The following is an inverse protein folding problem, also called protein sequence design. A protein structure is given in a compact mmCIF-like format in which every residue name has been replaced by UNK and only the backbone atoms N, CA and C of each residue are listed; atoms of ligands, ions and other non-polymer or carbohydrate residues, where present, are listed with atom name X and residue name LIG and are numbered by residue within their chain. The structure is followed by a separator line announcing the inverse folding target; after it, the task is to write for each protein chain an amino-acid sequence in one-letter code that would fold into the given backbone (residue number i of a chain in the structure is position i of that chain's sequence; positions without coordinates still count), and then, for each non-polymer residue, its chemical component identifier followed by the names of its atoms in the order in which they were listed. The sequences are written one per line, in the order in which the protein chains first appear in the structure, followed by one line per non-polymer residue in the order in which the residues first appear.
data_IF_200669990213
#
_entry.id   IF_200669990213
#
_cell.length_a   1.000
_cell.length_b   1.000
_cell.length_c   1.000
_cell.angle_alpha   90.00
_cell.angle_beta   90.00
_cell.angle_gamma   90.00
#
_symmetry.space_group_name_H-M   'P 1'
#
loop_
_entity.id
_entity.type
_entity.pdbx_description
1 polymer ?
#
# COMPACT_ATOMS: atom_id res chain seq x y z
N UNK A 1 -0.69 33.78 6.12
CA UNK A 1 0.73 33.21 6.88
C UNK A 1 0.49 31.69 7.69
N UNK A 2 -0.42 31.71 8.53
CA UNK A 2 -0.87 30.24 9.11
C UNK A 2 -1.04 28.89 8.34
N UNK A 3 -2.49 29.39 7.61
CA UNK A 3 -3.14 28.35 6.60
C UNK A 3 -1.94 28.55 5.11
N UNK A 4 -1.41 29.39 4.48
CA UNK A 4 -0.30 29.25 3.80
C UNK A 4 0.88 27.96 4.03
N UNK A 5 1.11 28.19 5.52
CA UNK A 5 2.34 27.27 6.23
C UNK A 5 1.79 25.80 6.10
N UNK A 6 0.46 26.00 6.31
CA UNK A 6 -0.32 24.57 6.31
C UNK A 6 -0.19 24.06 5.32
N UNK A 7 -0.40 24.44 4.30
CA UNK A 7 -0.99 24.09 2.52
C UNK A 7 0.49 23.54 2.21
N UNK A 8 1.06 24.48 2.75
CA UNK A 8 3.38 23.90 2.10
C UNK A 8 3.41 22.53 2.52
N UNK A 9 2.73 22.07 4.21
CA UNK A 9 3.35 21.13 4.95
C UNK A 9 2.60 20.24 4.00
N UNK A 10 1.26 20.25 3.63
CA UNK A 10 0.24 18.91 3.33
C UNK A 10 0.61 18.50 2.05
N UNK A 11 0.89 19.73 1.00
CA UNK A 11 2.14 19.71 -0.35
C UNK A 11 3.24 18.62 -0.15
N UNK A 12 3.70 19.28 0.59
CA UNK A 12 5.29 18.13 0.64
C UNK A 12 5.12 16.94 1.60
N UNK A 13 4.24 16.67 2.54
CA UNK A 13 3.46 15.05 2.92
C UNK A 13 3.03 14.22 1.63
N UNK A 14 2.23 14.77 0.98
CA UNK A 14 1.46 14.67 0.00
C UNK A 14 2.70 14.21 -1.28
N UNK A 15 3.66 14.72 -1.99
CA UNK A 15 4.89 14.56 -2.56
C UNK A 15 5.28 13.02 -2.11
N UNK A 16 5.59 13.17 -0.41
CA UNK A 16 6.54 12.07 0.39
C UNK A 16 5.52 10.96 0.28
N UNK A 17 4.17 11.08 -0.02
CA UNK A 17 3.21 10.01 -0.43
C UNK A 17 3.57 9.44 -1.79
N UNK A 18 3.57 10.50 -2.76
CA UNK A 18 3.67 10.21 -4.01
C UNK A 18 5.12 9.53 -4.44
N UNK A 19 5.97 9.78 -4.04
CA UNK A 19 7.25 9.33 -4.22
C UNK A 19 7.57 8.21 -3.71
N UNK A 20 6.80 7.46 -2.20
CA UNK A 20 7.08 6.18 -1.80
C UNK A 20 6.14 4.93 -2.73
N UNK A 21 4.85 5.75 -3.03
CA UNK A 21 3.92 4.73 -3.98
C UNK A 21 4.72 4.48 -5.24
N UNK A 22 5.48 5.67 -6.02
CA UNK A 22 6.00 5.54 -7.42
C UNK A 22 7.44 4.28 -6.80
N UNK A 23 8.24 4.44 -6.05
CA UNK A 23 9.43 3.54 -6.05
C UNK A 23 9.10 2.36 -5.39
N UNK A 24 7.87 2.22 -5.00
CA UNK A 24 7.49 0.52 -4.31
C UNK A 24 6.94 -0.24 -5.47
N UNK A 25 5.78 0.77 -6.45
CA UNK A 25 5.65 0.19 -7.69
C UNK A 25 7.07 0.28 -8.73
N UNK A 26 7.90 0.67 -8.79
CA UNK A 26 9.11 0.74 -9.85
C UNK A 26 9.92 -0.41 -9.77
N UNK A 27 10.23 -0.66 -7.80
CA UNK A 27 10.80 -1.24 -7.54
C UNK A 27 10.18 -2.89 -7.71
N UNK A 28 9.13 -2.99 -7.58
CA UNK A 28 8.08 -4.28 -7.90
C UNK A 28 8.19 -4.88 -8.94
N UNK A 29 7.65 -3.97 -10.16
CA UNK A 29 7.55 -3.97 -11.57
C UNK A 29 9.22 -4.63 -11.96
N UNK A 30 10.61 -4.16 -11.35
CA UNK A 30 11.91 -4.11 -12.31
C UNK A 30 12.13 -5.45 -11.65
N UNK A 31 11.76 -5.80 -10.66
CA UNK A 31 11.78 -7.00 -9.77
C UNK A 31 10.90 -8.47 -10.61
N UNK A 32 10.12 -8.02 -10.96
CA UNK A 32 9.27 -9.02 -11.92
C UNK A 32 9.86 -9.24 -13.21
N UNK A 33 10.73 -8.38 -13.86
CA UNK A 33 11.36 -8.23 -14.65
C UNK A 33 9.65 -7.73 -15.97
N UNK A 34 8.94 -7.22 -15.38
CA UNK A 34 7.89 -6.72 -16.40
C UNK A 34 8.48 -5.01 -17.33
N UNK A 35 7.56 -5.51 -18.48
CA UNK A 35 7.87 -4.16 -19.56
C UNK A 35 7.92 -2.86 -18.64
N UNK A 36 8.77 -1.93 -18.66
CA UNK A 36 8.11 -0.76 -17.46
C UNK A 36 6.96 -0.20 -17.85
N UNK A 37 6.17 0.32 -17.63
CA UNK A 37 4.74 1.18 -17.85
C UNK A 37 5.40 2.96 -17.54
N UNK A 38 4.86 3.80 -18.50
CA UNK A 38 4.18 4.84 -18.03
C UNK A 38 4.04 5.23 -17.35
N UNK A 39 5.07 4.92 -15.89
CA UNK A 39 4.54 5.68 -14.30
C UNK A 39 5.80 7.16 -13.81
N UNK A 40 4.96 8.31 -13.68
CA UNK A 40 5.68 9.33 -12.94
C UNK A 40 7.17 8.98 -12.71
N UNK A 41 7.99 10.06 -12.52
CA UNK A 41 9.17 10.00 -12.06
C UNK A 41 8.89 10.51 -10.70
N UNK A 42 9.09 9.85 -9.97
CA UNK A 42 9.71 10.62 -8.36
C UNK A 42 10.40 12.03 -8.35
N UNK A 43 9.82 12.59 -7.93
CA UNK A 43 10.26 14.30 -7.32
C UNK A 43 11.65 14.14 -6.61
N UNK A 44 12.72 14.79 -6.87
CA UNK A 44 13.90 15.03 -6.05
C UNK A 44 13.23 15.67 -5.05
N UNK A 45 13.44 15.18 -3.07
CA UNK A 45 12.93 16.23 -2.23
C UNK A 45 14.09 16.30 -1.33
N UNK A 46 14.01 17.31 -0.54
CA UNK A 46 15.33 17.39 0.08
C UNK A 46 16.26 16.18 0.78
N UNK A 47 17.56 16.75 1.64
CA UNK A 47 18.57 15.65 1.70
C UNK A 47 17.56 14.78 2.92
N UNK A 48 16.67 15.66 3.65
CA UNK A 48 16.70 15.05 4.73
C UNK A 48 15.19 14.21 4.50
N UNK A 49 14.50 14.59 3.76
CA UNK A 49 13.40 13.72 3.46
C UNK A 49 13.56 12.49 2.41
N UNK A 50 14.42 13.31 1.62
CA UNK A 50 14.76 11.60 0.77
C UNK A 50 15.55 10.33 1.75
N UNK A 51 16.66 10.85 2.77
CA UNK A 51 17.10 9.81 3.53
C UNK A 51 15.90 8.91 4.37
N UNK A 52 14.69 9.90 4.51
CA UNK A 52 13.65 9.28 5.52
C UNK A 52 12.77 8.34 4.41
N UNK A 53 12.40 8.80 2.69
CA UNK A 53 11.93 8.22 1.99
C UNK A 53 12.41 6.92 1.64
N UNK A 54 13.85 6.77 1.65
CA UNK A 54 14.50 5.52 1.10
C UNK A 54 14.60 4.55 2.58
N UNK A 55 14.56 5.30 3.98
CA UNK A 55 14.23 4.20 5.17
C UNK A 55 12.56 3.69 4.95
N UNK A 56 12.02 4.34 4.48
CA UNK A 56 10.68 3.64 4.40
C UNK A 56 10.23 3.15 3.42
N UNK A 57 10.70 3.06 1.89
CA UNK A 57 10.70 2.50 1.00
C UNK A 57 11.46 1.59 1.33
N UNK A 58 12.89 1.10 1.75
CA UNK A 58 13.33 -0.03 2.41
C UNK A 58 12.47 -0.78 3.28
N UNK A 59 11.92 -0.23 3.76
CA UNK A 59 11.26 -1.07 5.18
C UNK A 59 10.12 -1.57 4.48
N UNK A 60 9.07 -0.70 3.56
CA UNK A 60 8.20 -1.70 2.91
C UNK A 60 8.33 -2.56 2.08
N UNK A 61 9.62 -2.70 1.23
CA UNK A 61 10.18 -3.40 0.67
C UNK A 61 10.20 -4.56 1.18
N UNK A 62 10.64 -4.61 2.44
CA UNK A 62 11.48 -5.70 3.39
C UNK A 62 10.09 -6.48 4.31
N UNK A 63 9.37 -5.64 4.60
CA UNK A 63 7.84 -5.96 4.37
C UNK A 63 7.31 -6.94 3.83
N UNK A 64 7.31 -6.26 2.69
CA UNK A 64 6.59 -6.96 1.43
C UNK A 64 7.07 -8.45 0.80
N UNK A 65 8.89 -8.46 1.30
CA UNK A 65 9.41 -9.96 1.15
C UNK A 65 8.85 -10.70 2.42
N UNK A 66 8.80 -10.44 3.10
CA UNK A 66 7.85 -11.21 4.28
C UNK A 66 7.01 -11.70 4.40
N UNK A 67 5.85 -10.98 3.67
CA UNK A 67 4.72 -11.28 3.28
C UNK A 67 4.42 -11.77 1.83
N UNK A 68 5.37 -11.91 1.28
CA UNK A 68 5.25 -12.84 0.27
C UNK A 68 5.54 -14.45 0.51
N UNK A 69 6.16 -14.74 1.59
CA UNK A 69 6.43 -15.97 1.60
C UNK A 69 4.56 -16.90 2.44
N UNK A 70 4.04 -15.69 2.38
CA UNK A 70 2.21 -16.37 2.93
C UNK A 70 1.52 -16.47 1.57
N UNK A 71 1.52 -17.63 0.84
CA UNK A 71 0.05 -18.11 -0.43
C UNK A 71 -0.93 -17.17 0.07
N UNK A 72 -1.70 -17.21 0.68
CA UNK A 72 -2.72 -16.70 0.98
C UNK A 72 -3.06 -14.90 0.72
N UNK A 73 -1.67 -14.38 1.06
CA UNK A 73 -1.34 -13.07 0.51
C UNK A 73 -1.54 -13.16 -1.29
N UNK A 74 -0.24 -14.18 -1.48
CA UNK A 74 0.13 -13.81 -2.68
C UNK A 74 -1.90 -14.39 -3.75
N UNK A 75 -1.93 -15.15 -3.51
CA UNK A 75 -3.43 -15.31 -3.74
C UNK A 75 -4.45 -14.26 -3.96
N UNK A 76 -4.51 -13.59 -3.07
CA UNK A 76 -5.34 -12.33 -2.30
C UNK A 76 -5.17 -11.24 -3.91
N UNK A 77 -3.87 -11.17 -3.74
CA UNK A 77 -2.97 -9.97 -5.10
C UNK A 77 -3.41 -10.54 -6.22
N UNK A 78 -2.93 -11.90 -6.33
CA UNK A 78 -3.13 -12.53 -7.63
C UNK A 78 -5.04 -11.97 -8.10
N UNK A 79 -5.26 -12.83 -7.36
CA UNK A 79 -7.48 -12.18 -7.02
C UNK A 79 -7.50 -11.10 -8.14
N UNK A 80 -7.14 -9.75 -6.95
CA UNK A 80 -7.20 -8.63 -7.18
C UNK A 80 -6.50 -8.12 -8.70
N UNK A 81 -5.20 -8.91 -9.05
CA UNK A 81 -4.86 -7.97 -10.32
C UNK A 81 -5.62 -8.54 -11.56
N UNK A 82 -6.64 -10.05 -11.29
CA UNK A 82 -7.19 -10.66 -12.45
C UNK A 82 -8.52 -9.23 -12.34
N UNK A 83 -8.57 -8.86 -11.69
CA UNK A 83 -10.25 -7.88 -11.48
C UNK A 83 -9.97 -6.41 -11.43
N UNK A 84 -8.48 -5.81 -11.65
CA UNK A 84 -8.06 -4.38 -11.28
C UNK A 84 -8.78 -3.43 -12.01
N UNK A 85 -9.99 -2.90 -11.74
CA UNK A 85 -10.86 -2.13 -11.61
C UNK A 85 -10.99 -0.87 -10.73
N UNK A 86 -11.86 0.34 -11.11
CA UNK A 86 -11.86 1.34 -9.83
C UNK A 86 -13.14 0.42 -8.92
N UNK A 87 -13.21 -0.14 -8.79
CA UNK A 87 -14.60 -0.68 -7.96
C UNK A 87 -14.01 -1.89 -7.13
N UNK A 88 -13.19 -2.76 -7.77
CA UNK A 88 -12.26 -3.16 -6.89
C UNK A 88 -11.41 -3.02 -6.20
N UNK A 89 -10.42 -1.92 -6.83
CA UNK A 89 -9.32 -0.70 -5.58
C UNK A 89 -10.70 -0.39 -4.66
N UNK A 90 -12.05 0.16 -5.05
CA UNK A 90 -12.13 0.85 -3.99
C UNK A 90 -12.86 0.13 -2.52
N UNK A 91 -13.26 -1.35 -3.19
CA UNK A 91 -13.80 -2.65 -1.90
C UNK A 91 -12.43 -3.18 -1.34
N UNK A 92 -11.16 -2.87 -1.95
CA UNK A 92 -10.14 -3.41 -1.29
C UNK A 92 -9.75 -2.03 -0.45
N UNK A 93 -9.41 -0.84 -0.51
CA UNK A 93 -9.18 0.37 0.49
C UNK A 93 -10.21 0.39 1.72
N UNK A 94 -11.52 0.05 1.39
CA UNK A 94 -12.54 0.02 2.47
C UNK A 94 -12.03 -0.81 3.43
N UNK A 95 -11.81 -2.22 2.76
CA UNK A 95 -11.33 -3.63 3.65
C UNK A 95 -10.27 -3.08 4.09
N UNK A 96 -9.17 -2.52 3.49
CA UNK A 96 -8.04 -2.37 4.44
C UNK A 96 -8.19 -1.05 5.97
N UNK A 97 -9.24 -0.59 5.87
CA UNK A 97 -9.00 1.13 6.24
C UNK A 97 -10.91 0.21 7.19
N UNK A 98 -11.39 0.07 7.27
CA UNK A 98 -12.42 -0.29 7.85
C UNK A 98 -12.44 0.06 9.31
N UNK A 99 -11.74 -0.30 10.39
CA UNK A 99 -12.31 -0.48 11.40
C UNK A 99 -11.15 1.18 11.83
N UNK A 100 -9.75 1.59 11.01
CA UNK A 100 -9.20 2.83 11.38
C UNK A 100 -8.39 2.95 10.20
N UNK A 101 -7.59 3.80 9.88
CA UNK A 101 -6.06 4.11 9.81
C UNK A 101 -4.83 3.94 10.87
N UNK A 102 -4.15 3.34 10.01
CA UNK A 102 -2.53 3.14 11.07
C UNK A 102 -1.61 2.97 10.16
N UNK A 103 0.02 3.64 10.44
CA UNK A 103 0.94 3.39 9.56
C UNK A 103 0.95 2.21 8.16
N UNK A 104 0.51 1.06 9.79
CA UNK A 104 0.70 -0.57 8.95
C UNK A 104 -0.02 -0.65 8.02
N UNK A 105 -1.10 -0.44 7.71
CA UNK A 105 -2.33 -0.48 6.87
C UNK A 105 -1.83 0.39 5.83
N UNK A 106 -1.50 1.36 5.65
CA UNK A 106 -1.04 2.27 4.64
C UNK A 106 0.17 2.15 3.90
N UNK A 107 1.29 0.96 4.62
CA UNK A 107 2.52 0.27 4.23
C UNK A 107 1.97 -0.95 3.85
N UNK A 108 1.16 -1.42 4.26
CA UNK A 108 0.55 -2.56 3.65
C UNK A 108 -0.27 -2.38 2.20
N UNK A 109 -0.99 -1.79 1.90
CA UNK A 109 -1.81 -1.35 0.83
C UNK A 109 -0.44 -0.75 0.00
N UNK A 110 0.32 0.09 0.09
CA UNK A 110 1.02 0.40 -0.77
C UNK A 110 2.14 -1.02 -1.35
N UNK A 111 2.28 -2.46 -0.35
CA UNK A 111 3.14 -3.31 -0.80
C UNK A 111 2.17 -4.18 -1.91
N UNK A 112 0.47 -3.79 -1.60
CA UNK A 112 -0.31 -4.89 -1.96
C UNK A 112 -0.29 -3.79 -3.75
N UNK A 113 -0.22 -2.68 -3.60
CA UNK A 113 0.11 -1.81 -5.20
C UNK A 113 0.89 -2.08 -5.90
N UNK A 114 1.73 -2.69 -5.30
CA UNK A 114 3.44 -2.52 -5.99
C UNK A 114 3.18 -3.84 -6.62
N UNK A 115 2.74 -4.90 -5.79
CA UNK A 115 2.73 -6.54 -6.01
C UNK A 115 1.29 -6.55 -7.51
N UNK A 116 0.31 -5.59 -7.55
CA UNK A 116 -0.60 -5.83 -8.36
C UNK A 116 -0.05 -5.08 -9.77
N UNK A 117 0.66 -4.10 -9.42
CA UNK A 117 1.29 -3.27 -11.11
C UNK A 117 2.36 -4.52 -11.45
N UNK A 118 3.03 -5.14 -11.01
CA UNK A 118 4.05 -6.39 -11.32
C UNK A 118 3.20 -7.61 -12.01
N UNK A 119 1.72 -7.37 -11.99
CA UNK A 119 1.06 -8.82 -12.29
C UNK A 119 0.11 -8.31 -13.25
N UNK A 120 -0.53 -7.08 -13.36
CA UNK A 120 -1.19 -6.49 -14.53
C UNK A 120 -0.42 -6.24 -15.86
N UNK A 121 -1.17 -5.89 -16.48
CA UNK A 121 -0.70 -5.46 -17.94
C UNK A 121 -0.03 -3.95 -17.91
N UNK A 122 1.48 -4.07 -18.33
CA UNK A 122 1.82 -3.07 -18.21
C UNK A 122 1.18 -1.37 -18.57
N UNK A 123 -0.33 -1.50 -19.53
CA UNK A 123 -0.80 -0.39 -19.85
C UNK A 123 -1.77 -0.08 -18.95
N UNK A 124 -2.64 -1.03 -17.98
CA UNK A 124 -3.24 -0.93 -16.75
C UNK A 124 -2.32 -0.45 -15.12
N UNK A 125 -1.15 -0.94 -15.43
CA UNK A 125 -0.28 -0.67 -14.49
C UNK A 125 -0.15 1.03 -14.00
N UNK A 126 -0.75 1.98 -14.46
CA UNK A 126 -0.72 3.47 -15.00
C UNK A 126 -1.66 3.92 -13.59
N UNK A 127 -3.26 3.01 -13.89
CA UNK A 127 -4.17 3.41 -13.52
C UNK A 127 -4.55 3.06 -12.13
N UNK A 128 -3.96 2.10 -11.63
CA UNK A 128 -3.84 1.53 -10.08
C UNK A 128 -2.99 2.80 -9.47
N UNK A 129 -1.79 3.05 -9.77
CA UNK A 129 -1.04 3.86 -9.03
C UNK A 129 -2.04 4.95 -8.93
N UNK A 130 -2.85 5.16 -10.71
CA UNK A 130 -3.67 7.02 -10.50
C UNK A 130 -4.33 7.05 -8.80
N UNK A 131 -5.69 5.96 -9.04
CA UNK A 131 -6.28 5.43 -7.85
C UNK A 131 -6.00 5.39 -6.87
N UNK A 132 -4.69 5.09 -6.49
CA UNK A 132 -3.75 5.02 -5.28
C UNK A 132 -3.47 6.33 -5.02
N UNK A 133 -3.10 7.06 -5.68
CA UNK A 133 -2.95 8.05 -5.58
C UNK A 133 -4.01 9.32 -5.13
N UNK A 134 -4.71 9.09 -5.91
CA UNK A 134 -6.02 9.98 -5.68
C UNK A 134 -6.78 10.15 -4.32
N UNK A 135 -6.46 8.31 -3.65
CA UNK A 135 -6.76 7.98 -2.37
C UNK A 135 -6.12 8.25 -1.27
N UNK A 136 -4.89 8.38 -1.48
CA UNK A 136 -3.96 9.23 -0.69
C UNK A 136 -4.04 10.35 -0.57
N UNK A 137 -4.51 11.58 -1.59
CA UNK A 137 -4.81 12.82 -1.57
C UNK A 137 -6.26 13.03 -0.87
N UNK A 138 -7.35 12.18 -0.97
CA UNK A 138 -8.61 12.52 -0.90
C UNK A 138 -8.71 12.30 0.32
N UNK A 139 -8.35 11.36 1.34
CA UNK A 139 -8.65 10.19 2.58
C UNK A 139 -7.36 10.11 3.24
N UNK A 140 -6.18 9.59 2.79
CA UNK A 140 -5.17 9.49 3.63
C UNK A 140 -4.21 11.17 4.48
N UNK A 141 -4.09 11.80 2.78
CA UNK A 141 -3.29 13.06 3.18
C UNK A 141 -3.66 13.48 4.85
N UNK A 142 -4.70 13.75 5.13
CA UNK A 142 -5.58 15.04 6.38
C UNK A 142 -4.68 13.97 7.84
N UNK A 143 -5.28 12.47 7.24
CA UNK A 143 -4.96 11.80 8.68
C UNK A 143 -2.91 11.82 8.98
N UNK A 144 -2.18 11.93 7.86
CA UNK A 144 -0.93 11.57 7.60
C UNK A 144 -0.41 12.98 8.49
N UNK A 145 -1.05 13.94 8.29
CA UNK A 145 -0.48 15.58 8.39
C UNK A 145 -0.90 15.76 9.97
N UNK A 146 -2.15 14.89 10.26
CA UNK A 146 -2.29 15.20 11.61
C UNK A 146 -1.66 14.32 12.73
N UNK A 147 -0.88 13.49 12.14
CA UNK A 147 -0.25 11.96 12.46
C UNK A 147 1.41 12.93 13.03
N UNK A 148 1.46 14.34 12.36
CA UNK A 148 3.39 14.79 11.90
C UNK A 148 3.54 14.55 10.82
N UNK A 149 3.25 14.06 10.00
CA UNK A 149 2.98 13.75 8.42
C UNK A 149 4.39 12.12 8.76
N UNK A 150 5.50 12.22 7.65
CA UNK A 150 5.71 10.73 7.23
C UNK A 150 6.88 10.83 8.52
N UNK A 151 7.46 11.69 8.92
CA UNK A 151 8.40 11.99 9.94
C UNK A 151 7.83 10.92 11.20
N UNK A 152 6.82 10.82 11.90
CA UNK A 152 6.21 10.74 12.42
C UNK A 152 6.06 8.60 12.49
N UNK A 153 5.88 8.01 11.17
CA UNK A 153 5.80 6.77 10.62
C UNK A 153 6.78 5.96 11.08
N UNK A 154 8.18 6.19 11.39
CA UNK A 154 9.16 5.06 11.63
C UNK A 154 8.83 5.17 12.84
N UNK A 155 8.46 6.02 14.05
CA UNK A 155 8.36 5.85 15.43
C UNK A 155 7.66 4.74 15.23
N UNK A 156 6.18 5.13 14.94
CA UNK A 156 5.04 3.92 15.50
C UNK A 156 5.66 2.34 14.54
N UNK A 157 6.18 2.93 13.67
CA UNK A 157 6.54 1.16 12.36
C UNK A 157 7.47 0.62 13.36
N UNK A 158 8.15 1.39 13.99
CA UNK A 158 9.55 0.84 14.85
C UNK A 158 8.86 0.27 16.12
N UNK A 159 7.82 0.97 16.56
CA UNK A 159 7.23 0.30 17.56
C UNK A 159 6.40 -0.61 17.41
N UNK A 160 5.32 -0.69 16.08
CA UNK A 160 4.92 -1.92 15.60
C UNK A 160 6.07 -3.28 15.63
N UNK A 161 7.00 -3.13 14.81
CA UNK A 161 7.68 -3.93 14.40
C UNK A 161 8.76 -4.68 15.77
N UNK A 162 8.77 -3.94 16.52
CA UNK A 162 8.82 -4.54 18.01
C UNK A 162 7.61 -5.73 18.70
N UNK A 163 6.58 -5.15 18.22
CA UNK A 163 5.62 -6.58 18.45
C UNK A 163 5.52 -7.45 17.11
N UNK A 164 6.14 -7.19 15.80
CA UNK A 164 6.09 -8.34 14.58
C UNK A 164 7.68 -8.95 15.18
N UNK A 165 8.60 -8.53 16.36
CA UNK A 165 9.75 -9.62 16.57
C UNK A 165 8.55 -11.05 16.73
N UNK A 166 9.01 -11.92 15.66
CA UNK A 166 8.98 -13.62 15.45
C UNK A 166 8.99 -13.88 17.02
N UNK A 167 7.68 -13.85 17.72
CA UNK A 167 7.93 -14.77 18.86
C UNK A 167 8.05 -15.95 18.19
N UNK A 168 9.69 -16.71 18.78
CA UNK A 168 9.50 -17.64 19.18
C UNK A 168 9.21 -18.41 20.37
N UNK A 169 7.92 -18.95 20.49
CA UNK A 169 7.74 -19.45 21.81
C UNK A 169 6.50 -20.06 21.22
N UNK A 170 5.90 -21.57 21.57
CA UNK A 170 4.94 -22.19 21.49
C UNK A 170 4.14 -22.74 22.18
N UNK A 171 2.59 -21.41 21.16
CA UNK A 171 1.75 -21.31 21.17
C UNK A 171 0.89 -20.10 19.79
N UNK A 172 -0.91 -20.83 19.64
CA UNK A 172 -0.93 -20.15 18.41
C UNK A 172 -1.59 -18.66 19.28
N UNK A 173 -0.75 -17.62 18.92
CA UNK A 173 -1.90 -16.33 18.95
C UNK A 173 -1.72 -15.81 18.01
N UNK A 174 -2.86 -16.41 17.26
CA UNK A 174 -3.95 -14.95 16.22
C UNK A 174 -3.51 -14.02 15.77
N UNK A 175 -2.92 -14.32 14.55
CA UNK A 175 -2.98 -13.37 13.36
C UNK A 175 -4.17 -12.67 13.47
N UNK A 176 -4.96 -11.91 13.92
CA UNK A 176 -6.24 -11.30 13.91
C UNK A 176 -6.19 -9.41 13.65
N UNK A 177 -5.92 -9.10 12.71
CA UNK A 177 -6.92 -8.06 11.94
C UNK A 177 -6.50 -7.63 10.73
N UNK A 178 -5.11 -7.39 10.21
CA UNK A 178 -4.59 -7.51 8.72
C UNK A 178 -4.82 -8.28 8.23
N UNK A 179 -4.19 -9.35 7.89
CA UNK A 179 -4.13 -10.27 6.97
C UNK A 179 -5.10 -11.00 6.51
N UNK A 180 -6.35 -11.50 7.40
CA UNK A 180 -7.14 -12.29 7.04
C UNK A 180 -8.85 -11.36 6.45
N UNK A 181 -8.96 -10.03 6.46
CA UNK A 181 -9.71 -9.21 6.20
C UNK A 181 -10.33 -9.47 4.16
N UNK A 182 -9.10 -9.52 3.73
CA UNK A 182 -8.75 -9.30 2.29
C UNK A 182 -9.19 -10.65 1.64
N UNK A 183 -8.85 -11.79 2.34
CA UNK A 183 -9.20 -12.94 1.71
C UNK A 183 -10.96 -13.06 1.62
N UNK A 184 -11.61 -13.47 2.34
CA UNK A 184 -12.89 -13.94 2.59
C UNK A 184 -13.31 -12.98 1.77
N UNK A 185 -13.43 -11.72 1.37
CA UNK A 185 -14.35 -11.16 0.99
C UNK A 185 -13.91 -11.04 -0.46
N UNK A 186 -12.54 -11.33 -1.23
CA UNK A 186 -12.11 -11.34 -3.21
C UNK A 186 -13.06 -12.80 -3.30
N UNK A 187 -13.32 -13.78 -2.71
CA UNK A 187 -13.49 -15.25 -2.61
C UNK A 187 -14.95 -15.18 -2.87
N UNK A 188 -15.80 -14.44 -1.88
CA UNK A 188 -16.92 -14.11 -2.47
C UNK A 188 -17.66 -13.43 -3.64
N UNK A 189 -16.93 -11.94 -3.85
CA UNK A 189 -16.86 -11.26 -4.80
C UNK A 189 -16.95 -12.21 -6.15
N UNK A 190 -16.06 -13.16 -5.99
CA UNK A 190 -15.41 -13.77 -7.09
C UNK A 190 -16.65 -14.77 -7.54
N UNK A 191 -16.91 -15.56 -6.17
CA UNK A 191 -18.22 -16.57 -6.44
C UNK A 191 -19.66 -15.95 -6.79
N UNK A 192 -20.19 -14.88 -6.52
CA UNK A 192 -21.31 -13.73 -6.70
C UNK A 192 -21.36 -13.35 -8.49
N UNK A 193 -20.23 -12.55 -8.37
CA UNK A 193 -19.57 -12.34 -10.03
C UNK A 193 -19.92 -13.43 -10.89
N UNK A 194 -19.42 -14.85 -10.85
CA UNK A 194 -19.22 -16.15 -11.62
C UNK A 194 -20.86 -16.55 -11.73
N UNK A 195 -21.80 -16.42 -10.65
CA UNK A 195 -23.44 -16.65 -10.72
C UNK A 195 -23.73 -15.82 -11.74
N UNK A 196 -23.74 -14.19 -11.51
CA UNK A 196 -24.62 -13.47 -12.74
C UNK A 196 -23.81 -13.41 -13.43
N UNK A 197 -22.93 -14.39 -14.53
CA UNK A 197 -22.56 -14.28 -15.57
C UNK A 197 -23.20 -15.58 -16.46
N UNK A 198 -23.81 -16.19 -15.64
CA UNK A 198 -23.97 -17.78 -15.74
C UNK A 198 -25.36 -18.21 -15.80
N UNK A 199 -26.22 -16.92 -15.75
CA UNK A 199 -27.99 -16.75 -16.21
C UNK A 199 -27.80 -15.68 -17.21
#
# INVERSE_FOLDING_TARGET
MKTEKSEALMASDYEFSKNLVLRSVKDQIQRAGTCAPSLPEPQLMSAEREQLLDQVANFTRDIGDIIDRDIKFNNMVDGFARVADTQSFQSLVEKVFVDCITWGKIITLICVIGKTAAKILANSAPDIVFWTLDYFRDYLQNWICNRGGWVNSIYSLARSSFELDFSSSSSPISLSSGVIFLGGALLGGLIVWRLKRGA
#
